data_IF_528993187739
#
_entry.id   IF_528993187739
#
_cell.length_a   1.000
_cell.length_b   1.000
_cell.length_c   1.000
_cell.angle_alpha   90.00
_cell.angle_beta   90.00
_cell.angle_gamma   90.00
#
_symmetry.space_group_name_H-M   'P 1'
#
loop_
_entity.id
_entity.type
_entity.pdbx_description
1 polymer ?
#
# COMPACT_ATOMS: atom_id res chain seq x y z
N UNK A 1 -6.38 -23.12 23.96
CA UNK A 1 -5.49 -22.83 23.18
C UNK A 1 -6.11 -22.78 21.86
N UNK A 2 -6.71 -22.42 20.79
CA UNK A 2 -7.50 -22.54 19.36
C UNK A 2 -5.73 -22.43 18.54
N UNK A 3 -5.61 -23.91 17.92
CA UNK A 3 -4.96 -24.23 17.10
C UNK A 3 -4.55 -23.50 15.92
N UNK A 4 -3.99 -22.19 15.79
CA UNK A 4 -4.14 -21.68 14.51
C UNK A 4 -3.96 -22.44 13.12
N UNK A 5 -4.93 -22.90 12.29
CA UNK A 5 -4.97 -23.10 10.93
C UNK A 5 -4.11 -22.45 10.12
N UNK A 6 -3.04 -22.34 10.03
CA UNK A 6 -2.30 -21.67 9.02
C UNK A 6 -2.68 -22.25 7.57
N UNK A 7 -3.53 -21.48 6.86
CA UNK A 7 -4.01 -21.91 5.27
C UNK A 7 -2.58 -21.34 4.76
N UNK A 8 -1.87 -22.20 4.12
CA UNK A 8 -1.03 -21.97 2.77
C UNK A 8 -2.18 -21.47 1.79
N UNK A 9 -1.17 -20.46 1.28
CA UNK A 9 -1.86 -19.59 -0.33
C UNK A 9 -1.17 -20.65 -1.13
N UNK A 10 -2.23 -21.39 -2.08
CA UNK A 10 -1.95 -22.36 -2.56
C UNK A 10 -0.83 -21.71 -3.94
N UNK A 11 -0.78 -20.70 -4.42
CA UNK A 11 -0.40 -20.01 -5.12
C UNK A 11 1.00 -19.00 -4.55
N UNK A 12 2.07 -19.39 -5.59
CA UNK A 12 3.38 -18.18 -5.32
C UNK A 12 3.09 -16.62 -5.63
N UNK A 13 3.11 -16.48 -4.16
CA UNK A 13 3.25 -14.45 -4.33
C UNK A 13 4.26 -13.96 -5.39
N UNK A 14 3.19 -12.80 -6.18
CA UNK A 14 3.97 -12.02 -7.24
C UNK A 14 4.73 -10.94 -6.30
N UNK A 15 5.86 -11.28 -6.85
CA UNK A 15 6.64 -9.54 -6.22
C UNK A 15 6.68 -8.90 -7.29
N UNK A 16 6.75 -7.56 -6.45
CA UNK A 16 7.07 -5.91 -7.25
C UNK A 16 7.76 -4.93 -6.11
N UNK A 17 8.35 -4.60 -6.84
CA UNK A 17 9.24 -3.22 -6.78
C UNK A 17 9.56 -1.83 -7.37
N UNK A 18 8.85 -1.43 -7.05
CA UNK A 18 8.78 -0.18 -8.13
C UNK A 18 10.27 0.77 -7.22
N UNK A 19 10.61 1.47 -8.61
CA UNK A 19 12.01 1.82 -8.15
C UNK A 19 12.15 3.45 -8.68
N UNK A 20 12.87 4.65 -8.34
CA UNK A 20 12.46 5.61 -7.80
C UNK A 20 13.75 6.64 -7.45
N UNK A 21 14.07 7.82 -8.22
CA UNK A 21 14.66 8.54 -8.20
C UNK A 21 14.43 9.36 -6.88
N UNK A 22 13.15 9.68 -6.66
CA UNK A 22 12.64 10.15 -5.72
C UNK A 22 13.00 10.03 -4.07
N UNK A 23 13.59 10.81 -3.51
CA UNK A 23 13.78 10.49 -2.02
C UNK A 23 12.53 11.15 -0.76
N UNK A 24 11.60 10.83 -1.83
CA UNK A 24 10.43 11.76 -0.53
C UNK A 24 10.00 9.85 -0.09
N UNK A 25 9.28 10.58 1.07
CA UNK A 25 8.95 8.97 1.79
C UNK A 25 7.24 9.72 2.64
N UNK A 26 6.51 10.59 1.77
CA UNK A 26 5.31 11.26 2.15
C UNK A 26 4.06 10.09 1.36
N UNK A 27 2.68 10.50 1.49
CA UNK A 27 1.32 9.87 0.75
C UNK A 27 2.17 9.58 -0.50
N UNK A 28 2.45 10.76 -0.99
CA UNK A 28 2.17 11.32 -2.28
C UNK A 28 3.21 10.04 -2.86
N UNK A 29 4.46 9.56 -2.25
CA UNK A 29 5.54 8.57 -2.67
C UNK A 29 4.72 7.23 -2.71
N UNK A 30 4.37 7.07 -1.58
CA UNK A 30 3.87 5.53 -1.43
C UNK A 30 2.50 5.52 -2.75
N UNK A 31 1.55 6.42 -2.92
CA UNK A 31 0.33 5.95 -4.11
C UNK A 31 1.41 6.15 -5.22
N UNK A 32 1.76 6.66 -5.26
CA UNK A 32 2.84 7.12 -7.06
C UNK A 32 3.62 5.81 -6.97
N UNK A 33 4.27 5.13 -5.90
CA UNK A 33 4.58 3.60 -6.35
C UNK A 33 3.57 2.39 -6.19
N UNK A 34 2.70 2.68 -5.48
CA UNK A 34 1.44 1.78 -5.63
C UNK A 34 0.63 2.27 -7.04
N UNK A 35 0.80 3.45 -7.94
CA UNK A 35 0.19 3.29 -8.86
C UNK A 35 0.33 2.35 -10.26
N UNK A 36 1.32 1.86 -10.78
CA UNK A 36 1.73 0.78 -11.56
C UNK A 36 1.49 -0.33 -11.09
N UNK A 37 1.39 -0.38 -10.18
CA UNK A 37 1.15 -1.91 -9.19
C UNK A 37 -0.42 -2.20 -9.56
N UNK A 38 -0.91 -1.16 -8.78
CA UNK A 38 -2.66 -0.94 -8.90
C UNK A 38 -2.74 -1.18 -10.59
N UNK A 39 -2.51 -0.63 -11.73
CA UNK A 39 -2.97 0.01 -12.89
C UNK A 39 -2.86 -1.19 -13.58
N UNK A 40 -1.51 -2.10 -13.14
CA UNK A 40 -1.68 -3.96 -13.36
C UNK A 40 -2.42 -4.64 -13.22
N UNK A 41 -3.04 -4.14 -11.79
CA UNK A 41 -3.72 -5.49 -11.17
C UNK A 41 -4.96 -5.49 -12.23
N UNK A 42 -5.71 -4.36 -11.88
CA UNK A 42 -6.98 -3.24 -12.60
C UNK A 42 -6.93 -4.14 -14.13
N UNK A 43 -5.66 -3.63 -14.59
CA UNK A 43 -5.71 -4.80 -15.86
C UNK A 43 -5.41 -6.33 -16.14
N UNK A 44 -4.84 -6.68 -15.68
CA UNK A 44 -4.28 -8.30 -15.44
C UNK A 44 -4.90 -9.28 -14.70
N UNK A 45 -5.75 -8.42 -13.77
CA UNK A 45 -6.42 -9.63 -12.73
C UNK A 45 -7.85 -8.73 -12.24
N UNK A 46 -8.82 -8.74 -13.40
CA UNK A 46 -10.04 -8.08 -13.54
C UNK A 46 -10.89 -8.70 -12.46
N UNK A 47 -11.00 -9.83 -12.06
CA UNK A 47 -11.36 -10.45 -11.38
C UNK A 47 -11.34 -10.23 -9.57
N UNK A 48 -10.03 -9.14 -9.31
CA UNK A 48 -9.87 -8.78 -7.76
C UNK A 48 -10.11 -7.35 -7.60
N UNK A 49 -11.44 -7.57 -6.41
CA UNK A 49 -12.45 -6.72 -6.41
C UNK A 49 -11.72 -5.92 -4.78
N UNK A 50 -10.84 -6.69 -3.86
CA UNK A 50 -11.09 -6.36 -2.67
C UNK A 50 -9.57 -6.40 -2.73
N UNK A 51 -8.66 -5.13 -2.09
CA UNK A 51 -7.10 -4.75 -1.78
C UNK A 51 -7.30 -4.64 -0.17
N UNK A 52 -6.13 -5.13 0.02
CA UNK A 52 -5.91 -5.38 1.67
C UNK A 52 -3.95 -5.17 1.49
N UNK A 53 -3.84 -3.98 2.12
CA UNK A 53 -2.44 -3.34 2.63
C UNK A 53 -2.34 -3.38 4.00
N UNK A 54 -1.24 -4.36 4.13
CA UNK A 54 -0.77 -4.16 5.63
C UNK A 54 1.06 -3.76 5.41
N UNK A 55 0.70 -2.22 6.58
CA UNK A 55 2.44 -2.00 6.88
C UNK A 55 2.50 -1.79 8.30
N UNK A 56 3.70 -1.34 8.64
CA UNK A 56 4.60 -0.63 9.85
C UNK A 56 3.26 0.64 9.84
N UNK A 57 3.22 1.18 11.49
CA UNK A 57 2.83 2.74 11.68
C UNK A 57 3.06 3.92 11.53
N UNK A 58 4.47 4.04 10.72
CA UNK A 58 4.86 5.47 10.89
C UNK A 58 3.97 6.69 10.68
N UNK A 59 4.30 7.35 11.42
CA UNK A 59 3.22 8.76 11.09
C UNK A 59 3.07 9.26 10.14
N UNK A 60 4.71 9.60 9.65
CA UNK A 60 5.04 10.22 8.48
C UNK A 60 4.80 9.79 7.15
N UNK A 61 4.01 8.50 7.14
CA UNK A 61 4.09 7.87 6.08
C UNK A 61 2.64 7.31 5.39
N UNK A 62 2.25 6.05 6.92
CA UNK A 62 0.93 5.54 6.39
C UNK A 62 -0.10 5.88 6.86
N UNK A 63 0.53 6.67 8.71
CA UNK A 63 -0.77 7.11 9.68
C UNK A 63 -1.18 8.48 9.67
N UNK A 64 -1.57 9.02 8.30
CA UNK A 64 -1.96 10.42 8.60
C UNK A 64 -3.22 10.58 7.56
N UNK A 65 -3.21 11.75 7.63
CA UNK A 65 -5.28 12.37 6.85
C UNK A 65 -4.92 12.39 5.14
N UNK A 66 -3.86 12.62 4.96
CA UNK A 66 -3.33 12.43 3.32
C UNK A 66 -3.42 10.94 3.03
N UNK A 67 -2.80 9.86 4.06
CA UNK A 67 -2.73 8.61 3.37
C UNK A 67 -4.07 8.18 3.77
N UNK A 68 -4.92 8.09 4.30
CA UNK A 68 -6.82 7.82 4.40
C UNK A 68 -7.18 8.61 3.46
N UNK A 69 -7.51 9.70 3.00
CA UNK A 69 -8.08 10.38 1.87
C UNK A 69 -7.23 9.76 1.04
N UNK A 70 -6.47 9.04 0.47
CA UNK A 70 -5.91 8.39 -0.81
C UNK A 70 -6.38 6.76 -0.87
N UNK A 71 -6.73 6.19 0.59
CA UNK A 71 -6.66 4.74 0.88
C UNK A 71 -8.18 5.46 0.08
N UNK A 72 -9.47 5.93 0.40
CA UNK A 72 -10.67 6.37 0.42
C UNK A 72 -10.83 6.54 -1.37
N UNK A 73 -10.13 7.09 -2.28
CA UNK A 73 -9.94 7.29 -3.20
C UNK A 73 -9.57 6.55 -4.49
N UNK A 74 -7.84 6.89 -3.84
CA UNK A 74 -7.34 5.92 -5.56
C UNK A 74 -7.17 4.76 -6.27
N UNK A 75 -7.96 4.05 -4.87
CA UNK A 75 -8.46 2.30 -5.96
C UNK A 75 -10.02 2.60 -6.58
N UNK A 76 -10.91 3.08 -5.32
CA UNK A 76 -11.68 3.33 -6.22
C UNK A 76 -11.81 3.73 -8.14
N UNK A 77 -11.57 4.68 -8.10
CA UNK A 77 -10.71 5.24 -9.36
C UNK A 77 -10.28 4.16 -10.30
N UNK A 78 -10.05 3.32 -9.78
CA UNK A 78 -9.45 1.76 -10.97
C UNK A 78 -9.87 0.64 -10.69
N UNK A 79 -11.28 0.96 -9.84
CA UNK A 79 -12.62 -0.28 -9.80
C UNK A 79 -12.43 -1.26 -8.89
N UNK A 80 -11.30 -0.96 -7.86
CA UNK A 80 -11.29 -1.65 -6.38
C UNK A 80 -12.97 -1.10 -5.79
N UNK A 81 -13.44 -2.10 -5.40
CA UNK A 81 -14.85 -2.19 -4.75
C UNK A 81 -14.29 -1.78 -3.12
N UNK A 82 -13.53 -2.60 -2.84
CA UNK A 82 -13.06 -2.52 -0.73
C UNK A 82 -11.52 -2.27 -1.14
N UNK A 83 -11.13 -1.56 -0.42
CA UNK A 83 -9.86 -1.51 0.49
C UNK A 83 -9.95 -0.88 2.03
N UNK A 84 -8.78 -2.35 2.40
CA UNK A 84 -8.19 -2.15 3.66
C UNK A 84 -7.44 -2.17 3.82
N UNK A 85 -6.37 -1.15 4.73
CA UNK A 85 -5.04 -0.83 5.01
C UNK A 85 -5.14 -1.29 7.05
N UNK A 86 -4.40 -2.49 7.05
CA UNK A 86 -4.10 -3.36 8.44
C UNK A 86 -2.78 -2.50 8.84
N UNK A 87 -2.37 -1.52 9.78
CA UNK A 87 -1.51 -1.30 10.71
C UNK A 87 -0.87 -2.45 11.52
N UNK A 88 0.48 -2.88 11.75
CA UNK A 88 1.07 -3.63 12.66
C UNK A 88 1.72 -2.66 13.90
N UNK A 89 1.82 -3.33 15.05
CA UNK A 89 2.08 -3.07 16.46
C UNK A 89 3.98 -2.08 15.97
N UNK A 90 3.96 -1.29 16.56
CA UNK A 90 5.55 -0.60 16.59
C UNK A 90 6.54 -2.05 17.02
N UNK A 91 7.56 -1.83 16.26
CA UNK A 91 8.62 -2.98 16.97
C UNK A 91 8.84 -4.04 16.27
N UNK A 92 7.67 -4.29 15.30
CA UNK A 92 7.57 -5.62 14.32
C UNK A 92 8.90 -5.52 13.77
N UNK A 93 9.82 -6.09 13.32
CA UNK A 93 11.13 -6.60 12.26
C UNK A 93 10.77 -6.12 10.85
N UNK A 94 11.83 -6.64 10.15
CA UNK A 94 11.32 -6.50 8.88
C UNK A 94 10.70 -7.43 8.21
N UNK A 95 9.51 -6.24 7.28
CA UNK A 95 8.57 -7.42 6.57
C UNK A 95 9.13 -7.16 4.93
N UNK A 96 8.30 -8.30 4.16
CA UNK A 96 8.26 -8.96 3.25
C UNK A 96 8.99 -7.86 2.29
N UNK A 97 8.46 -6.48 2.16
CA UNK A 97 9.10 -5.58 0.98
C UNK A 97 11.03 -5.52 1.49
N UNK A 98 11.34 -5.52 2.57
CA UNK A 98 12.86 -6.13 3.02
C UNK A 98 13.60 -6.75 2.11
N UNK A 99 12.87 -7.91 2.34
CA UNK A 99 13.51 -8.65 1.68
C UNK A 99 13.74 -9.11 0.21
N UNK A 100 12.26 -8.53 -0.63
CA UNK A 100 12.55 -8.02 -2.14
C UNK A 100 13.52 -7.08 -2.27
N UNK A 101 14.00 -6.02 -1.53
CA UNK A 101 15.02 -4.82 -1.70
C UNK A 101 16.65 -5.76 -1.64
N UNK A 102 16.47 -6.26 -0.60
CA UNK A 102 17.83 -6.98 -0.29
C UNK A 102 18.32 -8.09 -1.23
N UNK A 103 17.19 -8.66 -2.11
CA UNK A 103 17.16 -9.59 -2.70
C UNK A 103 17.73 -8.82 -4.32
N UNK A 104 17.19 -7.90 -4.51
CA UNK A 104 17.46 -6.70 -5.62
C UNK A 104 19.04 -6.21 -5.41
N UNK A 105 19.03 -5.55 -4.41
CA UNK A 105 20.35 -5.00 -4.14
C UNK A 105 21.63 -6.11 -4.55
N UNK A 106 21.34 -7.45 -3.93
CA UNK A 106 22.22 -8.48 -4.24
C UNK A 106 22.28 -9.08 -5.46
N UNK A 107 21.64 -9.40 -6.00
CA UNK A 107 21.78 -9.14 -7.70
C UNK A 107 22.38 -8.30 -8.40
N UNK A 108 22.10 -7.01 -8.19
CA UNK A 108 22.47 -5.79 -8.60
C UNK A 108 24.53 -5.88 -8.43
N UNK A 109 24.52 -6.10 -7.32
CA UNK A 109 25.99 -5.77 -6.81
C UNK A 109 26.75 -6.91 -7.84
N UNK A 110 26.24 -8.38 -7.34
CA UNK A 110 26.84 -10.10 -8.36
C UNK A 110 26.99 -9.32 -9.58
N UNK A 111 26.49 -8.62 -10.70
CA UNK A 111 25.94 -8.42 -11.95
C UNK A 111 27.28 -7.19 -12.39
N UNK A 112 27.30 -5.86 -11.58
CA UNK A 112 27.97 -5.56 -11.93
C UNK A 112 29.37 -4.47 -11.63
N UNK A 113 29.25 -5.65 -9.95
CA UNK A 113 31.06 -5.07 -9.55
C UNK A 113 31.17 -3.62 -9.54
N UNK A 114 30.59 -3.01 -9.97
CA UNK A 114 30.88 -1.47 -9.74
C UNK A 114 29.54 -0.28 -9.42
N UNK A 115 29.95 0.84 -8.92
CA UNK A 115 29.00 1.41 -8.24
C UNK A 115 27.65 2.01 -9.21
N UNK A 116 26.45 2.03 -8.65
CA UNK A 116 25.35 2.35 -9.36
C UNK A 116 24.92 3.60 -9.39
N UNK A 117 25.12 4.48 -9.95
CA UNK A 117 24.90 6.10 -9.72
C UNK A 117 23.64 6.71 -9.46
N UNK A 118 22.76 6.40 -9.85
CA UNK A 118 21.58 6.25 -9.67
C UNK A 118 20.53 5.52 -10.29
N UNK A 119 19.37 5.51 -9.94
CA UNK A 119 17.92 4.81 -9.85
C UNK A 119 17.94 3.99 -11.15
N UNK A 120 17.80 4.91 -12.23
CA UNK A 120 17.95 4.56 -13.79
C UNK A 120 18.63 3.72 -14.23
N UNK A 121 20.08 3.42 -13.93
CA UNK A 121 20.92 2.68 -14.10
C UNK A 121 20.25 1.32 -13.13
N UNK A 122 19.99 1.59 -12.42
CA UNK A 122 19.62 -0.11 -10.93
C UNK A 122 18.18 -0.42 -12.08
N UNK A 123 17.20 0.76 -12.58
CA UNK A 123 16.04 -0.29 -13.27
C UNK A 123 16.13 -1.01 -14.67
N UNK A 124 17.27 0.05 -15.60
CA UNK A 124 17.54 -0.74 -16.60
C UNK A 124 18.42 -2.10 -16.71
N UNK A 125 19.11 -2.54 -15.46
CA UNK A 125 19.72 -3.17 -15.60
C UNK A 125 19.19 -4.81 -14.53
N UNK A 126 17.90 -4.63 -13.81
CA UNK A 126 17.77 -5.28 -13.32
C UNK A 126 15.87 -5.55 -13.82
N UNK A 127 15.38 -4.81 -14.83
CA UNK A 127 14.14 -4.48 -15.42
C UNK A 127 13.42 -6.17 -15.91
N UNK A 128 14.60 -7.00 -16.48
CA UNK A 128 14.48 -8.17 -16.96
C UNK A 128 14.78 -9.69 -16.31
N UNK A 129 15.11 -9.31 -15.59
CA UNK A 129 16.19 -10.19 -13.83
C UNK A 129 15.19 -10.49 -13.05
N UNK A 130 14.95 -11.82 -12.98
CA UNK A 130 13.78 -12.74 -12.09
C UNK A 130 12.93 -12.28 -11.88
N UNK A 131 12.04 -12.69 -10.62
CA UNK A 131 10.58 -12.87 -10.23
C UNK A 131 10.06 -11.84 -9.87
N UNK A 132 10.96 -10.86 -10.04
CA UNK A 132 10.08 -9.39 -9.44
C UNK A 132 10.07 -8.51 -10.90
N UNK A 133 8.57 -7.90 -10.33
CA UNK A 133 8.45 -7.40 -11.13
C UNK A 133 8.53 -5.85 -10.81
N UNK A 134 9.24 -5.16 -11.81
CA UNK A 134 9.90 -4.11 -11.24
C UNK A 134 8.60 -2.13 -12.70
N UNK A 135 8.30 -1.71 -11.84
CA UNK A 135 8.39 -0.34 -12.15
C UNK A 135 8.92 0.67 -12.15
N UNK A 136 9.33 1.57 -13.09
CA UNK A 136 10.42 2.90 -12.87
C UNK A 136 9.14 4.12 -12.34
N UNK A 137 8.98 4.81 -11.44
CA UNK A 137 8.41 5.96 -11.04
C UNK A 137 9.36 7.28 -10.87
N UNK A 138 9.11 8.46 -12.03
CA UNK A 138 10.20 9.27 -12.14
C UNK A 138 9.47 10.02 -10.96
N UNK A 139 10.61 11.30 -10.87
CA UNK A 139 9.66 12.37 -9.85
C UNK A 139 8.87 13.09 -9.91
N UNK A 140 8.76 13.08 -11.37
CA UNK A 140 7.32 14.23 -11.94
C UNK A 140 5.98 13.73 -11.74
N UNK A 141 6.12 11.95 -11.68
CA UNK A 141 5.37 11.29 -11.30
C UNK A 141 4.31 11.14 -9.96
N UNK A 142 5.57 11.24 -9.03
CA UNK A 142 6.01 11.53 -7.33
C UNK A 142 5.09 12.69 -7.06
N UNK A 143 5.24 14.01 -7.63
CA UNK A 143 4.80 15.27 -8.05
C UNK A 143 3.71 15.49 -8.35
N UNK A 144 3.20 15.06 -9.25
CA UNK A 144 1.80 14.70 -9.50
C UNK A 144 0.97 14.15 -8.90
N UNK A 145 1.04 13.04 -8.41
CA UNK A 145 0.50 12.91 -7.25
C UNK A 145 0.03 13.54 -5.62
N UNK A 146 0.96 14.76 -5.54
CA UNK A 146 0.96 15.76 -4.89
C UNK A 146 -0.13 17.00 -5.15
N UNK A 147 -0.45 16.98 -6.44
CA UNK A 147 -1.20 18.37 -7.11
C UNK A 147 -2.93 17.70 -6.31
N UNK A 148 -3.22 16.84 -6.67
CA UNK A 148 -4.80 16.72 -6.58
C UNK A 148 -4.65 16.68 -4.94
N UNK A 149 -3.89 16.57 -4.02
CA UNK A 149 -4.19 16.73 -2.42
C UNK A 149 -3.88 18.40 -2.48
N UNK A 150 -3.69 19.30 -3.13
CA UNK A 150 -3.26 20.51 -2.37
C UNK A 150 -4.96 20.97 -2.28
N UNK A 151 -6.08 20.74 -3.41
CA UNK A 151 -6.72 21.20 -3.77
C UNK A 151 -8.47 20.46 -2.22
N UNK A 152 -7.84 19.47 -1.50
CA UNK A 152 -8.93 18.71 -0.77
C UNK A 152 -8.14 19.20 0.86
N UNK A 153 -9.69 19.58 1.23
CA UNK A 153 -9.79 19.70 2.34
C UNK A 153 -10.00 18.94 3.55
N UNK A 154 -8.33 18.50 4.08
CA UNK A 154 -7.53 17.57 5.18
C UNK A 154 -7.81 17.68 6.38
N UNK A 155 -8.76 16.63 7.15
CA UNK A 155 -8.95 16.74 8.35
C UNK A 155 -8.13 16.00 9.55
N UNK A 156 -8.03 15.96 10.64
CA UNK A 156 -7.48 14.94 11.16
C UNK A 156 -8.12 13.66 11.86
N UNK A 157 -8.32 12.70 11.57
CA UNK A 157 -9.21 12.25 12.37
C UNK A 157 -8.69 11.48 13.86
N UNK A 158 -9.20 11.95 15.11
CA UNK A 158 -8.87 11.83 16.73
C UNK A 158 -8.54 10.69 17.19
N UNK A 159 -7.67 10.24 17.65
CA UNK A 159 -7.26 8.44 17.68
C UNK A 159 -6.46 7.90 16.64
N UNK A 160 -6.45 8.49 15.92
CA UNK A 160 -5.03 8.22 14.50
C UNK A 160 -4.79 6.73 15.44
N UNK A 161 -3.29 7.28 16.30
CA UNK A 161 -2.43 6.59 16.63
C UNK A 161 -3.34 5.14 16.59
N UNK A 162 -4.41 5.06 17.65
CA UNK A 162 -5.45 3.87 17.81
C UNK A 162 -5.47 2.55 16.63
N UNK A 163 -5.72 3.60 16.27
CA UNK A 163 -6.26 2.82 14.77
C UNK A 163 -5.39 1.38 14.27
N UNK A 164 -6.20 0.27 14.47
CA UNK A 164 -5.14 -0.70 13.61
C UNK A 164 -5.54 -0.65 12.18
N UNK A 165 -6.49 -0.41 12.05
CA UNK A 165 -7.44 -0.84 10.68
C UNK A 165 -8.06 0.42 10.36
N UNK A 166 -7.89 0.71 8.96
CA UNK A 166 -8.95 1.72 7.68
C UNK A 166 -9.56 0.88 6.76
N UNK A 167 -10.59 0.97 6.07
CA UNK A 167 -11.35 0.88 5.27
C UNK A 167 -12.04 1.61 4.56
N UNK A 168 -12.11 1.11 3.30
CA UNK A 168 -13.10 2.08 2.27
C UNK A 168 -13.71 1.39 1.43
N UNK A 169 -15.18 0.85 1.98
CA UNK A 169 -16.58 0.29 1.24
C UNK A 169 -16.86 1.28 -0.32
N UNK A 170 -16.70 2.39 -0.07
CA UNK A 170 -17.36 3.46 -0.65
C UNK A 170 -16.43 4.83 -1.89
N UNK A 171 -16.24 4.75 -2.31
CA UNK A 171 -15.37 6.33 -2.85
C UNK A 171 -15.45 7.45 -1.81
N UNK A 172 -14.32 7.72 -0.94
CA UNK A 172 -14.53 9.02 -0.31
C UNK A 172 -14.90 9.12 1.11
N UNK A 173 -15.50 7.46 1.05
CA UNK A 173 -16.01 7.21 2.37
C UNK A 173 -14.72 6.42 3.16
N UNK A 174 -14.50 6.66 4.22
CA UNK A 174 -13.29 6.28 5.31
C UNK A 174 -14.18 5.51 6.29
N UNK A 175 -13.71 4.34 7.00
CA UNK A 175 -13.99 3.56 7.92
C UNK A 175 -12.97 3.50 9.00
N UNK A 176 -12.56 3.54 10.23
CA UNK A 176 -11.79 2.73 10.97
C UNK A 176 -12.14 2.13 12.11
N UNK A 177 -11.41 1.25 12.67
CA UNK A 177 -11.49 1.02 14.09
C UNK A 177 -10.03 0.62 15.11
N UNK A 178 -9.84 0.50 15.92
CA UNK A 178 -9.29 0.59 16.84
C UNK A 178 -8.45 -1.09 16.99
N UNK A 179 -9.01 -2.11 16.45
CA UNK A 179 -8.55 -3.24 16.60
C UNK A 179 -8.82 -4.11 15.12
N UNK A 180 -8.09 -4.46 14.36
CA UNK A 180 -8.48 -5.33 13.36
C UNK A 180 -9.18 -6.69 13.58
N UNK A 181 -9.84 -7.19 12.94
CA UNK A 181 -11.03 -7.94 12.53
C UNK A 181 -11.27 -8.74 11.06
N UNK A 182 -10.92 -9.70 11.40
CA UNK A 182 -10.75 -10.72 9.99
C UNK A 182 -12.10 -11.81 10.27
N UNK A 183 -12.81 -11.88 11.00
CA UNK A 183 -14.00 -12.85 11.52
C UNK A 183 -14.81 -13.42 10.81
N UNK A 184 -15.44 -12.38 9.48
CA UNK A 184 -16.48 -12.80 8.42
C UNK A 184 -15.78 -12.33 7.02
N UNK A 185 -14.16 -11.76 7.03
CA UNK A 185 -13.76 -11.52 6.02
C UNK A 185 -14.18 -11.97 4.49
N UNK A 186 -13.73 -13.56 5.05
CA UNK A 186 -13.89 -14.55 4.11
C UNK A 186 -15.79 -14.58 3.59
N UNK A 187 -16.29 -13.72 4.00
CA UNK A 187 -17.45 -13.86 3.41
C UNK A 187 -17.39 -12.64 2.79
N UNK A 188 -17.20 -11.69 2.93
CA UNK A 188 -16.94 -10.36 2.27
C UNK A 188 -17.34 -8.92 3.02
N UNK A 189 -17.85 -9.76 4.38
CA UNK A 189 -18.34 -9.34 5.63
C UNK A 189 -16.92 -8.44 6.59
N UNK A 190 -17.06 -7.19 6.31
CA UNK A 190 -15.62 -6.53 7.02
C UNK A 190 -16.46 -5.95 8.28
N UNK A 191 -17.60 -5.59 8.56
CA UNK A 191 -17.98 -5.18 9.87
C UNK A 191 -18.06 -6.11 10.86
N UNK A 192 -18.04 -5.91 12.10
CA UNK A 192 -18.07 -6.77 13.26
C UNK A 192 -18.55 -6.30 14.33
N UNK A 193 -19.53 -7.09 14.71
CA UNK A 193 -20.52 -6.76 15.99
C UNK A 193 -19.54 -6.63 17.71
N UNK A 194 -18.16 -7.20 16.92
CA UNK A 194 -17.81 -6.97 18.85
C UNK A 194 -16.46 -5.89 18.29
N UNK A 195 -16.24 -5.21 17.01
CA UNK A 195 -15.09 -4.27 16.91
C UNK A 195 -16.03 -3.51 15.53
N UNK A 196 -16.77 -2.58 16.53
CA UNK A 196 -17.26 -1.37 15.85
C UNK A 196 -16.55 -0.84 14.42
N UNK A 197 -17.06 -0.39 13.51
CA UNK A 197 -16.63 0.53 12.72
C UNK A 197 -16.78 2.10 12.99
N UNK A 198 -15.90 3.13 12.82
CA UNK A 198 -16.40 4.89 13.27
C UNK A 198 -16.38 4.72 11.28
N UNK A 199 -16.75 5.62 11.00
CA UNK A 199 -17.06 6.49 9.63
C UNK A 199 -16.95 8.11 9.15
N UNK A 200 -16.21 8.25 8.52
CA UNK A 200 -15.46 9.44 7.96
C UNK A 200 -15.38 9.70 6.34
N UNK A 201 -16.44 10.72 6.11
CA UNK A 201 -16.64 10.87 5.14
C UNK A 201 -15.63 12.24 4.44
N UNK A 202 -15.15 11.75 3.23
CA UNK A 202 -14.28 13.39 2.95
C UNK A 202 -15.51 13.72 1.60
N UNK A 203 -15.81 15.45 1.72
CA UNK A 203 -16.93 15.26 0.54
C UNK A 203 -15.89 15.83 -0.54
N UNK A 204 -17.10 16.06 -1.94
CA UNK A 204 -16.03 16.32 -3.12
C UNK A 204 -17.08 17.79 -2.97
N UNK A 205 -16.73 19.10 -2.78
CA UNK A 205 -17.13 20.46 -2.90
C UNK A 205 -17.23 20.12 -5.30
#
# INVERSE_FOLDING_TARGET
MRKGTWRTYKKDPMLFCPISPSRRHDPRSIWAHLDPILQFLAKDHTNVQSLHFFSDRPATQCKNRANFYMTATEPHQRGFSTVMWNFFEASHGKGAPNGVGAALKRTALVRQGRDMPNAGTFFQLLKDTGKVKLFYVSEEEVEKKGEGLKEVSLFTIKGTMRMHEVLSDSHGILKHRNISCFCHSAEGIFGCLFYGLEEVSYGCN
#
